data_IF_761348592568
#
_entry.id   IF_761348592568
#
_cell.length_a   1.000
_cell.length_b   1.000
_cell.length_c   1.000
_cell.angle_alpha   90.00
_cell.angle_beta   90.00
_cell.angle_gamma   90.00
#
_symmetry.space_group_name_H-M   'P 1'
#
loop_
_entity.id
_entity.type
_entity.pdbx_description
1 polymer ?
#
# COMPACT_ATOMS: atom_id res chain seq x y z
N UNK A 1 -25.20 12.09 12.41
CA UNK A 1 -24.24 11.80 11.84
C UNK A 1 -22.94 12.40 12.35
N UNK A 2 -22.16 11.87 12.97
CA UNK A 2 -21.48 12.27 13.97
C UNK A 2 -20.60 12.30 13.03
N UNK A 3 -19.22 13.44 13.58
CA UNK A 3 -17.89 13.07 12.71
C UNK A 3 -17.25 11.86 12.45
N UNK A 4 -16.65 11.88 11.01
CA UNK A 4 -16.11 10.61 10.81
C UNK A 4 -14.14 10.76 11.16
N UNK A 5 -13.94 9.43 11.84
CA UNK A 5 -12.64 9.94 11.84
C UNK A 5 -12.41 8.22 11.78
N UNK A 6 -11.04 8.46 11.45
CA UNK A 6 -9.99 7.24 11.51
C UNK A 6 -9.62 6.15 12.84
N UNK A 7 -10.17 5.17 12.50
CA UNK A 7 -9.76 3.93 13.60
C UNK A 7 -9.35 2.93 13.22
N UNK A 8 -8.35 2.51 14.49
CA UNK A 8 -8.55 0.97 14.22
C UNK A 8 -9.52 0.31 15.14
N UNK A 9 -10.40 -0.74 15.16
CA UNK A 9 -11.50 -1.87 15.39
C UNK A 9 -10.95 -3.05 16.00
N UNK A 10 -10.76 -3.55 16.71
CA UNK A 10 -10.29 -5.01 17.08
C UNK A 10 -11.52 -5.69 17.84
N UNK A 11 -11.81 -6.50 16.72
CA UNK A 11 -13.19 -7.46 16.63
C UNK A 11 -13.11 -8.33 17.40
N UNK A 12 -14.61 -8.82 18.20
CA UNK A 12 -14.14 -10.44 18.79
C UNK A 12 -13.99 -11.19 18.39
N UNK A 13 -13.96 -11.18 16.93
CA UNK A 13 -12.87 -12.28 16.00
C UNK A 13 -11.46 -12.36 16.82
N UNK A 14 -11.00 -11.20 17.32
CA UNK A 14 -9.08 -11.19 17.55
C UNK A 14 -9.14 -10.38 16.22
N UNK A 15 -9.68 -10.34 14.96
CA UNK A 15 -8.80 -9.08 14.07
C UNK A 15 -8.83 -7.47 14.68
N UNK A 16 -8.16 -7.07 13.98
CA UNK A 16 -7.70 -5.92 13.61
C UNK A 16 -7.94 -5.45 12.67
N UNK A 17 -9.18 -4.34 12.25
CA UNK A 17 -9.28 -3.53 10.93
C UNK A 17 -9.03 -1.99 10.92
N UNK A 18 -8.83 -1.65 10.15
CA UNK A 18 -8.66 0.02 10.05
C UNK A 18 -9.76 0.30 9.26
N UNK A 19 -10.67 1.86 9.58
CA UNK A 19 -11.49 2.10 8.88
C UNK A 19 -11.80 3.65 8.91
N UNK A 20 -12.52 4.13 8.13
CA UNK A 20 -13.08 5.66 8.19
C UNK A 20 -14.26 5.29 8.71
N UNK A 21 -14.35 5.74 10.21
CA UNK A 21 -15.65 5.52 11.18
C UNK A 21 -16.66 6.65 11.42
N UNK A 22 -17.75 6.28 11.16
CA UNK A 22 -18.61 7.60 11.65
C UNK A 22 -20.09 6.55 12.68
N UNK A 23 -19.84 7.46 14.00
CA UNK A 23 -21.34 6.11 14.91
C UNK A 23 -22.22 7.06 14.77
N UNK A 24 -23.72 6.29 14.51
CA UNK A 24 -24.85 6.72 15.15
C UNK A 24 -25.35 6.29 16.09
N UNK A 25 -25.62 7.45 17.14
CA UNK A 25 -25.83 7.26 18.52
C UNK A 25 -27.32 7.65 18.72
N UNK A 26 -27.76 6.40 17.72
CA UNK A 26 -29.46 6.52 18.21
C UNK A 26 -29.86 5.70 19.59
N UNK A 27 -30.97 6.53 20.41
CA UNK A 27 -31.47 6.45 21.38
C UNK A 27 -31.36 4.42 21.61
N UNK A 28 -31.06 3.55 21.22
CA UNK A 28 -31.58 2.24 21.05
C UNK A 28 -30.62 1.22 20.80
N UNK A 29 -29.89 1.37 19.83
CA UNK A 29 -28.91 0.48 18.98
C UNK A 29 -27.93 1.02 18.15
N UNK A 30 -26.81 1.10 19.18
CA UNK A 30 -25.67 2.44 18.29
C UNK A 30 -25.22 1.43 17.52
N UNK A 31 -25.29 2.29 16.21
CA UNK A 31 -24.40 1.39 15.00
C UNK A 31 -23.07 2.25 14.53
N UNK A 32 -22.23 1.35 13.93
CA UNK A 32 -21.22 2.23 13.55
C UNK A 32 -21.42 1.87 12.13
N UNK A 33 -20.80 2.34 11.32
CA UNK A 33 -20.53 2.92 9.44
C UNK A 33 -19.22 2.82 9.64
N UNK A 34 -18.77 1.26 9.15
CA UNK A 34 -17.37 1.82 8.36
C UNK A 34 -16.84 1.85 6.73
N UNK A 35 -16.12 2.77 6.83
CA UNK A 35 -15.76 2.83 4.79
C UNK A 35 -14.62 2.52 4.80
N UNK A 36 -14.76 1.28 3.80
CA UNK A 36 -13.33 0.98 3.57
C UNK A 36 -12.78 0.06 4.35
N UNK A 37 -12.98 -0.98 5.04
CA UNK A 37 -11.89 -1.35 6.28
C UNK A 37 -11.16 -2.48 5.80
N UNK A 38 -10.09 -2.08 6.31
CA UNK A 38 -8.73 -2.91 5.85
C UNK A 38 -7.98 -3.43 7.10
N UNK A 39 -7.47 -4.66 6.77
CA UNK A 39 -6.45 -5.19 7.69
C UNK A 39 -5.38 -5.01 7.33
N UNK A 40 -4.18 -4.60 8.25
CA UNK A 40 -3.27 -3.97 8.43
C UNK A 40 -2.09 -4.77 8.86
N UNK A 41 -1.12 -5.73 8.57
CA UNK A 41 -0.23 -6.18 9.09
C UNK A 41 0.97 -6.26 9.01
N UNK A 42 1.73 -5.49 10.15
CA UNK A 42 3.17 -5.07 9.90
C UNK A 42 4.04 -6.72 9.78
N UNK A 43 4.99 -6.81 9.01
CA UNK A 43 5.82 -8.07 8.85
C UNK A 43 7.19 -7.09 9.08
N UNK A 44 7.86 -7.83 9.36
CA UNK A 44 9.66 -7.62 9.74
C UNK A 44 10.30 -8.75 9.11
N UNK A 45 11.31 -7.99 8.38
CA UNK A 45 12.06 -9.07 7.19
C UNK A 45 13.28 -8.52 7.93
N UNK A 46 14.46 -9.95 7.58
CA UNK A 46 16.01 -9.11 7.63
C UNK A 46 16.40 -7.81 6.95
N UNK A 47 15.66 -7.53 5.73
CA UNK A 47 15.66 -6.91 4.98
C UNK A 47 14.65 -4.92 5.33
N UNK A 48 13.89 -5.30 6.02
CA UNK A 48 13.48 -4.02 6.54
C UNK A 48 12.03 -4.35 7.07
N UNK A 49 11.01 -3.17 7.61
CA UNK A 49 9.90 -3.17 7.71
C UNK A 49 8.70 -3.56 7.16
N UNK A 50 7.43 -4.10 6.66
CA UNK A 50 6.82 -3.71 5.72
C UNK A 50 5.36 -4.24 5.70
N UNK A 51 4.64 -2.98 5.68
CA UNK A 51 3.23 -3.13 6.29
C UNK A 51 2.39 -3.81 4.93
N UNK A 52 1.71 -5.29 5.27
CA UNK A 52 0.49 -5.58 3.88
C UNK A 52 -0.38 -5.41 4.78
N UNK A 53 -1.43 -4.96 3.77
CA UNK A 53 -2.15 -4.20 3.61
C UNK A 53 -3.48 -5.28 2.69
N UNK A 54 -4.65 -5.64 3.64
CA UNK A 54 -5.43 -6.62 2.71
C UNK A 54 -6.66 -5.76 2.81
N UNK A 55 -8.41 -5.76 2.17
CA UNK A 55 -9.29 -5.48 2.26
C UNK A 55 -9.57 -6.54 3.57
N UNK A 56 -10.75 -6.40 4.33
CA UNK A 56 -11.46 -6.80 5.51
C UNK A 56 -12.28 -7.89 4.63
N UNK A 57 -13.50 -7.55 3.75
CA UNK A 57 -13.97 -8.76 2.82
C UNK A 57 -13.43 -8.83 1.60
N UNK A 58 -13.13 -9.84 1.12
CA UNK A 58 -12.80 -9.60 -0.45
C UNK A 58 -13.60 -10.27 -1.55
N UNK A 59 -14.78 -10.29 -1.09
CA UNK A 59 -16.17 -10.98 -2.04
C UNK A 59 -17.50 -9.65 -2.33
N UNK A 60 -17.47 -8.53 -1.47
CA UNK A 60 -18.37 -7.71 -1.64
C UNK A 60 -17.52 -6.25 -2.51
N UNK A 61 -18.15 -6.06 -3.49
CA UNK A 61 -17.87 -4.99 -4.10
C UNK A 61 -18.06 -3.60 -3.67
N UNK A 62 -19.15 -3.47 -2.20
CA UNK A 62 -19.38 -2.66 -1.25
C UNK A 62 -18.74 -1.89 -0.54
N UNK A 63 -18.53 -0.51 -0.62
CA UNK A 63 -17.54 0.13 0.38
C UNK A 63 -17.95 0.62 1.76
N UNK A 64 -19.24 0.40 2.25
CA UNK A 64 -19.63 0.92 3.06
C UNK A 64 -20.04 -0.54 4.08
N UNK A 65 -19.99 -0.48 5.39
CA UNK A 65 -19.98 -1.60 6.02
C UNK A 65 -21.02 -1.12 7.61
N UNK A 66 -22.45 -1.44 7.74
CA UNK A 66 -22.72 -1.51 9.19
C UNK A 66 -22.39 -2.78 10.57
N UNK A 67 -22.06 -2.09 11.59
CA UNK A 67 -21.48 -2.96 12.57
C UNK A 67 -22.37 -2.84 13.67
N UNK A 68 -22.93 -3.64 14.46
CA UNK A 68 -23.35 -3.44 16.09
C UNK A 68 -22.06 -3.05 16.98
N UNK A 69 -21.95 -2.24 17.66
CA UNK A 69 -20.99 -2.06 18.83
C UNK A 69 -20.81 -3.50 19.60
N UNK A 70 -21.59 -4.08 20.21
CA UNK A 70 -21.65 -5.80 20.78
C UNK A 70 -19.95 -6.44 19.72
N UNK A 71 -19.84 -6.35 18.65
CA UNK A 71 -19.09 -6.73 17.86
C UNK A 71 -17.79 -6.17 18.18
N UNK A 72 -17.60 -5.31 19.00
CA UNK A 72 -16.11 -4.62 18.61
C UNK A 72 -15.70 -4.67 20.36
N UNK A 73 -14.38 -5.24 20.43
CA UNK A 73 -13.80 -5.02 21.96
C UNK A 73 -13.44 -4.08 22.16
N UNK A 74 -12.53 -3.27 21.71
CA UNK A 74 -12.13 -2.11 21.58
C UNK A 74 -11.90 -1.01 20.08
N UNK A 75 -12.00 0.18 20.49
CA UNK A 75 -11.34 1.09 19.23
C UNK A 75 -10.67 2.00 19.56
N UNK A 76 -9.45 2.57 18.74
CA UNK A 76 -8.41 3.61 19.13
C UNK A 76 -8.80 5.00 17.68
N UNK A 77 -8.98 5.69 18.12
CA UNK A 77 -8.68 6.94 17.09
C UNK A 77 -7.30 6.49 16.23
N UNK A 78 -6.81 7.02 15.18
CA UNK A 78 -5.54 6.99 14.66
C UNK A 78 -5.31 8.27 14.57
N UNK A 79 -4.41 9.01 14.63
CA UNK A 79 -4.13 10.35 14.58
C UNK A 79 -2.61 10.76 13.56
N UNK A 80 -2.14 9.17 13.34
CA UNK A 80 -0.70 8.96 12.73
C UNK A 80 -0.56 9.70 11.12
N UNK A 81 0.06 10.50 10.56
CA UNK A 81 -0.25 10.98 9.30
C UNK A 81 0.18 9.78 8.30
N UNK A 82 1.46 9.28 8.84
CA UNK A 82 2.28 7.72 7.93
C UNK A 82 1.03 7.00 7.64
N UNK A 83 0.33 6.22 9.05
CA UNK A 83 -0.76 5.40 8.76
C UNK A 83 -1.49 5.83 7.85
N UNK A 84 -2.39 7.22 8.39
CA UNK A 84 -3.60 7.67 7.51
C UNK A 84 -3.00 7.75 5.39
N UNK A 85 -1.87 8.25 5.27
CA UNK A 85 -1.27 8.07 4.08
C UNK A 85 -0.86 6.84 3.20
N UNK A 86 -0.88 6.06 3.96
CA UNK A 86 -0.87 4.99 3.48
C UNK A 86 -2.34 4.20 2.98
N UNK A 87 -3.15 4.75 4.37
CA UNK A 87 -4.43 4.32 3.84
C UNK A 87 -5.31 5.04 2.47
N UNK A 88 -4.99 6.21 2.54
CA UNK A 88 -5.30 7.19 1.33
C UNK A 88 -4.58 6.61 0.30
N UNK A 89 -3.71 5.91 0.02
CA UNK A 89 -2.67 5.49 -1.39
C UNK A 89 -2.98 4.22 -1.72
N UNK A 90 -3.76 3.65 -0.70
CA UNK A 90 -4.44 2.07 -0.52
C UNK A 90 -6.26 2.29 -1.55
N UNK A 91 -6.49 3.35 -1.01
CA UNK A 91 -7.70 3.29 -1.78
C UNK A 91 -7.98 4.57 -3.07
N UNK A 92 -6.32 5.17 -3.51
CA UNK A 92 -6.36 5.20 -4.77
C UNK A 92 -5.94 4.99 -5.92
N UNK A 93 -5.09 4.21 -5.67
CA UNK A 93 -4.71 3.15 -6.47
C UNK A 93 -4.69 1.44 -6.18
N UNK A 94 -5.45 1.00 -7.04
CA UNK A 94 -5.96 0.10 -7.15
C UNK A 94 -4.93 -1.43 -7.09
N UNK A 95 -3.61 -1.03 -7.36
CA UNK A 95 -2.71 -2.24 -6.89
C UNK A 95 -1.13 -1.75 -6.24
N UNK A 96 -1.17 -1.90 -5.14
CA UNK A 96 0.51 -1.33 -4.75
C UNK A 96 0.88 -1.94 -3.16
N UNK A 97 1.98 -3.10 -3.72
CA UNK A 97 2.80 -3.16 -2.59
C UNK A 97 3.66 -2.45 -1.97
N UNK A 98 2.86 -1.92 -1.07
CA UNK A 98 3.91 -0.99 -0.81
C UNK A 98 5.05 -1.28 0.19
N UNK A 99 6.18 -1.05 -0.96
CA UNK A 99 7.78 -1.40 -0.23
C UNK A 99 7.98 0.33 0.30
N UNK A 100 8.11 -0.09 1.89
CA UNK A 100 8.17 0.98 3.29
C UNK A 100 9.76 1.31 2.72
N UNK A 101 10.72 0.83 2.47
CA UNK A 101 12.12 1.58 1.86
C UNK A 101 12.33 0.72 0.79
N UNK A 102 13.36 1.47 0.17
CA UNK A 102 13.81 1.35 -1.36
C UNK A 102 13.20 1.92 -2.48
N UNK A 103 13.52 3.26 -2.57
CA UNK A 103 13.01 3.70 -4.18
C UNK A 103 13.70 3.19 -4.95
N UNK A 104 13.02 2.93 -6.36
CA UNK A 104 14.03 3.31 -7.50
C UNK A 104 12.61 3.43 -8.40
N UNK A 105 12.83 4.71 -8.31
CA UNK A 105 12.17 5.04 -10.23
C UNK A 105 12.08 4.24 -11.44
N UNK A 106 11.28 3.24 -11.92
CA UNK A 106 11.52 2.63 -13.04
C UNK A 106 12.10 3.36 -14.33
N UNK A 107 13.37 4.09 -14.61
CA UNK A 107 13.51 4.68 -15.72
C UNK A 107 13.49 3.27 -16.94
N UNK A 108 13.04 3.67 -17.83
CA UNK A 108 12.55 2.84 -19.31
C UNK A 108 13.95 2.32 -19.45
N UNK A 109 15.38 3.20 -19.25
CA UNK A 109 16.46 2.38 -19.77
C UNK A 109 17.09 1.46 -18.85
N UNK A 110 16.35 0.75 -17.69
CA UNK A 110 17.03 0.26 -16.59
C UNK A 110 16.76 -1.06 -17.88
N UNK A 111 16.70 -1.43 -18.83
CA UNK A 111 16.74 -2.71 -19.81
C UNK A 111 17.50 -2.50 -20.66
N UNK A 112 17.73 -1.06 -21.50
CA UNK A 112 18.53 -1.01 -22.85
C UNK A 112 19.70 -0.36 -22.61
N UNK A 113 20.61 -1.89 -22.67
CA UNK A 113 21.74 -1.75 -22.51
C UNK A 113 22.46 -0.82 -23.68
N UNK A 114 21.95 -1.24 -24.73
CA UNK A 114 22.55 0.19 -25.76
C UNK A 114 21.89 0.18 -26.82
N UNK A 115 21.53 1.02 -27.78
CA UNK A 115 21.19 0.94 -29.00
C UNK A 115 21.69 0.29 -30.31
N UNK A 116 21.15 -0.12 -30.87
CA UNK A 116 21.89 -1.28 -31.93
C UNK A 116 23.40 0.29 -32.77
N UNK A 117 22.83 1.11 -33.14
CA UNK A 117 23.64 2.28 -33.31
C UNK A 117 24.84 2.41 -32.60
N UNK A 118 24.79 2.65 -31.18
CA UNK A 118 25.82 2.75 -30.22
C UNK A 118 26.30 1.37 -29.40
N UNK A 119 25.59 0.22 -29.65
CA UNK A 119 26.58 -1.06 -29.82
C UNK A 119 27.74 -0.97 -31.41
N UNK A 120 27.16 -0.47 -32.36
CA UNK A 120 27.63 -0.23 -33.80
C UNK A 120 29.02 0.37 -33.54
N UNK A 121 29.26 1.55 -32.65
CA UNK A 121 29.73 2.68 -32.60
C UNK A 121 30.99 2.22 -31.92
N UNK A 122 30.55 1.08 -30.71
CA UNK A 122 31.82 0.55 -29.69
C UNK A 122 32.19 -0.45 -30.07
N UNK A 123 31.62 -1.27 -31.35
CA UNK A 123 32.91 -2.18 -32.22
C UNK A 123 33.26 -1.99 -32.97
N UNK A 124 32.71 -0.58 -33.47
CA UNK A 124 34.14 0.33 -34.99
C UNK A 124 35.23 0.28 -34.35
N UNK A 125 35.20 1.06 -32.90
CA UNK A 125 36.00 1.77 -31.70
C UNK A 125 36.91 0.66 -31.92
N UNK A 126 36.49 -0.37 -31.38
CA UNK A 126 37.51 -1.54 -30.96
C UNK A 126 37.88 -2.37 -32.06
N UNK A 127 37.50 -2.09 -32.93
CA UNK A 127 38.05 -2.42 -34.47
C UNK A 127 38.98 -1.93 -34.91
N UNK A 128 39.00 -0.56 -35.00
CA UNK A 128 39.68 0.66 -35.25
C UNK A 128 41.51 0.53 -34.32
N UNK A 129 41.08 0.63 -33.20
CA UNK A 129 42.30 0.67 -32.13
C UNK A 129 43.09 -1.30 -32.31
N UNK A 130 42.16 -2.24 -32.36
CA UNK A 130 42.86 -3.52 -33.19
C UNK A 130 43.63 -3.22 -34.08
N UNK A 131 43.20 -2.54 -35.00
CA UNK A 131 43.92 -2.04 -36.54
C UNK A 131 45.26 -1.23 -36.39
N UNK A 132 45.77 -1.08 -35.75
CA UNK A 132 46.87 -0.16 -35.23
C UNK A 132 48.09 -0.98 -35.06
N UNK A 133 48.32 -1.88 -34.86
CA UNK A 133 49.83 -2.60 -34.92
C UNK A 133 49.47 -3.85 -35.62
N UNK A 134 50.34 -3.81 -37.11
CA UNK A 134 51.00 -4.58 -38.02
C UNK A 134 52.02 -3.73 -37.47
N UNK A 135 53.65 -4.75 -36.96
CA UNK A 135 54.89 -4.09 -36.94
C UNK A 135 55.60 -3.34 -38.35
#
# INVERSE_FOLDING_TARGET
MGDEFHAVLKLVTGEEIFALVSVDENDGDPIIMLSNPVIMKMLHSPAGQYVKVRPWLELPTEDLFLMKYDKIVTMSEISDKNMIKFYDRYLNEDDVDIELDGKVSLNTKMGLIATVEDARKSLENIFKRNTDKPN
#
